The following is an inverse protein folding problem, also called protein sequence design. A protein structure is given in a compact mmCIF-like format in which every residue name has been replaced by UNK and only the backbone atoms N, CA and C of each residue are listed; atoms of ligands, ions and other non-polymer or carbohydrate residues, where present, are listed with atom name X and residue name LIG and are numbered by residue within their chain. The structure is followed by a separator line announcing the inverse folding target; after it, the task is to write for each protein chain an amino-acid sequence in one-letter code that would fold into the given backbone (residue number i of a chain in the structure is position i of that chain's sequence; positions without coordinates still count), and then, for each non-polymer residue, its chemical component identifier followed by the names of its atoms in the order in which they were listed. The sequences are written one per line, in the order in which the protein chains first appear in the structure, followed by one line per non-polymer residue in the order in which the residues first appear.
data_IF_615721353350
#
_entry.id   IF_615721353350
#
_cell.length_a   1.000
_cell.length_b   1.000
_cell.length_c   1.000
_cell.angle_alpha   90.00
_cell.angle_beta   90.00
_cell.angle_gamma   90.00
#
_symmetry.space_group_name_H-M   'P 1'
#
loop_
_entity.id
_entity.type
_entity.pdbx_description
1 polymer ?
#
# COMPACT_ATOMS: atom_id res chain seq x y z
N UNK A 1 20.84 25.24 -46.21
CA UNK A 1 20.24 24.45 -45.30
C UNK A 1 19.66 23.10 -45.24
N UNK A 2 19.86 21.98 -45.49
CA UNK A 2 19.09 21.09 -44.98
C UNK A 2 19.95 20.15 -44.55
N UNK A 3 19.17 19.12 -43.21
CA UNK A 3 19.28 18.46 -42.81
C UNK A 3 20.61 17.88 -42.12
N UNK A 4 20.39 17.58 -40.92
CA UNK A 4 21.18 16.87 -39.69
C UNK A 4 20.40 15.83 -39.11
N UNK A 5 19.57 15.64 -38.81
CA UNK A 5 18.61 14.86 -38.15
C UNK A 5 18.07 13.52 -39.07
N UNK A 6 18.58 13.36 -39.98
CA UNK A 6 18.02 11.25 -40.45
C UNK A 6 19.15 10.56 -40.19
N UNK A 7 20.98 10.72 -39.51
CA UNK A 7 21.95 9.94 -39.32
C UNK A 7 22.39 9.59 -38.22
N UNK A 8 21.30 9.93 -36.89
CA UNK A 8 21.16 9.21 -35.58
C UNK A 8 20.07 8.18 -35.61
N UNK A 9 19.13 7.42 -36.39
CA UNK A 9 17.82 7.22 -36.20
C UNK A 9 18.85 5.58 -36.69
N UNK A 10 19.95 5.23 -37.72
CA UNK A 10 20.33 4.18 -38.42
C UNK A 10 21.26 3.40 -38.02
N UNK A 11 22.25 4.06 -37.17
CA UNK A 11 22.84 3.49 -36.21
C UNK A 11 22.60 2.06 -34.94
N UNK A 12 21.01 2.44 -34.69
CA UNK A 12 20.56 2.01 -33.56
C UNK A 12 19.92 0.65 -33.76
N UNK A 13 20.00 0.24 -34.76
CA UNK A 13 19.45 -1.27 -35.44
C UNK A 13 19.88 -2.31 -35.70
N UNK A 14 21.20 -2.09 -35.42
CA UNK A 14 22.26 -3.57 -35.52
C UNK A 14 22.59 -4.32 -34.29
N UNK A 15 22.15 -3.89 -33.21
CA UNK A 15 22.42 -4.39 -31.85
C UNK A 15 21.53 -4.83 -31.01
N UNK A 16 21.16 -6.53 -31.36
CA UNK A 16 20.36 -7.25 -30.66
C UNK A 16 20.49 -6.86 -29.18
N UNK A 17 21.56 -6.47 -28.30
CA UNK A 17 21.77 -6.65 -26.94
C UNK A 17 21.11 -4.76 -26.35
N UNK A 18 21.03 -4.00 -27.24
CA UNK A 18 20.86 -2.64 -27.00
C UNK A 18 18.88 -3.06 -26.83
N UNK A 19 18.46 -3.78 -27.50
CA UNK A 19 16.79 -3.64 -27.46
C UNK A 19 16.34 -4.45 -26.03
N UNK A 20 17.05 -5.10 -25.33
CA UNK A 20 16.98 -5.73 -24.32
C UNK A 20 17.27 -4.55 -23.21
N UNK A 21 18.03 -3.83 -23.19
CA UNK A 21 18.30 -2.63 -22.31
C UNK A 21 17.26 -1.33 -22.58
N UNK A 22 16.81 -1.47 -23.45
CA UNK A 22 15.60 -0.24 -24.04
C UNK A 22 14.71 -0.37 -23.71
N UNK A 23 14.39 -1.79 -23.36
CA UNK A 23 12.81 -2.30 -22.96
C UNK A 23 12.61 -2.00 -21.76
N UNK A 24 13.31 -1.95 -20.68
CA UNK A 24 13.65 -1.89 -19.33
C UNK A 24 13.54 -0.35 -18.98
N UNK A 25 13.12 0.63 -19.63
CA UNK A 25 13.85 2.42 -19.69
C UNK A 25 12.40 3.09 -19.77
N UNK A 26 11.10 2.56 -20.06
CA UNK A 26 9.88 3.69 -20.44
C UNK A 26 8.75 3.67 -19.11
N UNK A 27 9.02 4.78 -18.26
CA UNK A 27 8.06 5.15 -17.76
C UNK A 27 7.46 5.96 -18.66
N UNK A 28 6.12 4.98 -18.47
CA UNK A 28 4.27 6.11 -19.10
C UNK A 28 4.90 7.04 -19.93
N UNK A 29 5.13 7.37 -21.31
CA UNK A 29 4.52 8.09 -22.61
C UNK A 29 3.40 8.25 -23.44
N UNK A 30 2.32 8.75 -22.91
CA UNK A 30 1.22 8.54 -23.74
C UNK A 30 1.47 9.50 -24.99
N UNK A 31 1.69 8.34 -26.29
CA UNK A 31 2.04 9.15 -27.22
C UNK A 31 0.94 8.67 -28.57
N UNK A 32 0.26 9.30 -28.19
CA UNK A 32 -1.18 9.38 -29.73
C UNK A 32 -0.76 9.07 -30.95
N UNK A 33 -0.05 7.65 -31.47
CA UNK A 33 0.39 7.32 -32.64
C UNK A 33 -0.50 6.02 -33.04
N UNK A 34 -1.48 6.19 -33.96
CA UNK A 34 -1.95 4.71 -34.78
C UNK A 34 -0.95 3.61 -34.66
N UNK A 35 -0.97 2.87 -34.57
CA UNK A 35 -0.34 1.28 -34.47
C UNK A 35 -1.10 0.18 -34.55
N UNK A 36 -1.53 -0.11 -35.66
CA UNK A 36 -2.71 -1.41 -35.60
C UNK A 36 -1.25 -2.49 -35.69
N UNK A 37 -1.57 -3.31 -34.62
CA UNK A 37 -1.22 -4.87 -34.73
C UNK A 37 -1.82 -4.99 -33.20
N UNK A 38 -2.61 -6.72 -33.61
CA UNK A 38 -3.53 -6.87 -33.09
C UNK A 38 -2.48 -7.75 -31.88
N UNK A 39 -2.66 -7.57 -30.97
CA UNK A 39 -2.70 -8.23 -29.29
C UNK A 39 -3.79 -7.71 -28.86
N UNK A 40 -4.49 -8.02 -28.52
CA UNK A 40 -6.08 -7.31 -27.72
C UNK A 40 -5.22 -7.40 -25.70
N UNK A 41 -4.43 -6.34 -25.76
CA UNK A 41 -4.48 -6.14 -24.39
C UNK A 41 -5.69 -5.55 -23.88
N UNK A 42 -6.68 -6.38 -23.53
CA UNK A 42 -7.66 -6.05 -22.96
C UNK A 42 -7.22 -4.53 -21.72
N UNK A 43 -7.28 -3.48 -22.05
CA UNK A 43 -7.29 -2.69 -21.14
C UNK A 43 -8.35 -2.29 -20.06
N UNK A 44 -9.14 -3.58 -19.65
CA UNK A 44 -10.19 -3.41 -18.70
C UNK A 44 -9.36 -3.56 -17.50
N UNK A 45 -9.56 -3.35 -16.40
CA UNK A 45 -9.58 -3.17 -14.95
C UNK A 45 -7.98 -2.48 -14.48
N UNK A 46 -7.91 -1.44 -14.98
CA UNK A 46 -6.44 -0.63 -14.91
C UNK A 46 -6.26 -0.15 -13.04
N UNK A 47 -5.52 -1.15 -12.26
CA UNK A 47 -5.13 -0.85 -11.21
C UNK A 47 -4.82 0.26 -10.55
N UNK A 48 -5.82 0.58 -9.44
CA UNK A 48 -4.85 2.16 -8.46
C UNK A 48 -3.52 1.85 -8.16
N UNK A 49 -3.00 2.67 -7.38
CA UNK A 49 -1.60 2.87 -7.50
C UNK A 49 -1.06 2.15 -6.11
N UNK A 50 -1.54 0.89 -6.08
CA UNK A 50 -1.78 -0.03 -4.92
C UNK A 50 0.17 -1.08 -5.34
N UNK A 51 1.15 -0.66 -6.46
CA UNK A 51 2.27 -0.85 -6.25
C UNK A 51 3.16 -0.17 -6.14
N UNK A 52 3.10 1.75 -6.32
CA UNK A 52 3.87 2.31 -6.20
C UNK A 52 4.55 2.32 -5.00
N UNK A 53 5.89 3.21 -5.37
CA UNK A 53 6.63 3.05 -4.37
C UNK A 53 6.16 3.85 -2.79
N UNK A 54 6.17 4.06 -1.69
CA UNK A 54 5.68 5.08 -0.52
C UNK A 54 6.00 6.26 -0.60
N UNK A 55 6.55 6.75 -1.51
CA UNK A 55 7.19 8.23 -1.89
C UNK A 55 7.99 8.78 -0.60
N UNK A 56 7.87 10.23 -0.78
CA UNK A 56 8.35 11.48 0.48
C UNK A 56 7.18 11.52 1.53
N UNK A 57 5.78 11.33 1.09
CA UNK A 57 5.00 11.57 2.40
C UNK A 57 3.70 11.17 1.95
N UNK A 58 2.82 10.69 2.87
CA UNK A 58 1.60 10.15 2.40
C UNK A 58 0.74 10.72 3.95
N UNK A 59 -0.74 10.90 3.21
CA UNK A 59 -1.81 11.08 4.43
C UNK A 59 -2.67 9.90 4.29
N UNK A 60 -3.00 9.11 5.08
CA UNK A 60 -3.75 8.04 5.79
C UNK A 60 -5.41 8.74 6.33
N UNK A 61 -6.45 8.29 5.39
CA UNK A 61 -7.49 8.82 6.25
C UNK A 61 -8.26 7.79 6.06
N UNK A 62 -9.00 7.15 7.27
CA UNK A 62 -10.42 6.27 7.35
C UNK A 62 -11.21 7.21 7.80
N UNK A 63 -12.47 7.26 6.88
CA UNK A 63 -13.76 7.79 7.22
C UNK A 63 -14.92 6.30 7.64
N UNK A 64 -15.60 6.78 8.88
CA UNK A 64 -17.22 6.28 9.17
C UNK A 64 -17.82 6.89 8.15
N UNK A 65 -18.88 6.31 7.63
CA UNK A 65 -20.36 6.72 6.72
C UNK A 65 -21.37 6.96 7.86
N UNK A 66 -21.45 7.93 7.53
CA UNK A 66 -23.24 8.48 8.20
C UNK A 66 -24.55 8.07 7.51
N UNK A 67 -25.05 7.48 8.32
CA UNK A 67 -26.52 6.82 7.62
C UNK A 67 -27.20 8.19 7.26
N UNK A 68 -27.34 8.66 6.07
CA UNK A 68 -27.86 9.23 5.82
C UNK A 68 -28.46 9.61 4.46
N UNK A 69 -29.41 10.36 3.88
CA UNK A 69 -30.03 9.85 2.61
C UNK A 69 -29.17 10.02 1.59
N UNK A 70 -28.45 11.14 1.52
CA UNK A 70 -27.09 11.70 0.53
C UNK A 70 -26.18 10.75 0.75
N UNK A 71 -25.64 9.37 1.99
CA UNK A 71 -24.19 9.09 1.89
C UNK A 71 -24.05 8.47 0.61
N UNK A 72 -24.99 7.46 -0.04
CA UNK A 72 -24.35 6.46 -1.22
C UNK A 72 -24.26 7.77 -2.37
N UNK A 73 -25.23 8.56 -2.94
CA UNK A 73 -24.96 9.49 -3.59
C UNK A 73 -23.51 10.46 -3.61
N UNK A 74 -23.48 10.70 -2.77
CA UNK A 74 -21.96 11.90 -2.51
C UNK A 74 -20.99 10.68 -2.35
N UNK A 75 -20.50 9.49 -1.98
CA UNK A 75 -19.83 8.47 -2.44
C UNK A 75 -19.27 7.88 -3.37
N UNK A 76 -20.91 7.85 -4.27
CA UNK A 76 -20.26 7.48 -5.60
C UNK A 76 -20.15 8.80 -6.29
N UNK A 77 -20.41 9.93 -6.25
CA UNK A 77 -19.86 11.21 -6.95
C UNK A 77 -18.47 11.37 -6.53
N UNK A 78 -17.57 10.83 -5.70
CA UNK A 78 -15.96 10.62 -5.50
C UNK A 78 -15.92 9.51 -5.82
N UNK A 79 -16.26 8.17 -6.16
CA UNK A 79 -15.51 7.31 -6.95
C UNK A 79 -15.67 7.63 -8.62
N UNK A 80 -17.29 8.18 -9.11
CA UNK A 80 -16.94 8.58 -10.04
C UNK A 80 -15.99 9.75 -10.96
N UNK A 81 -15.32 10.47 -9.83
CA UNK A 81 -14.82 11.40 -10.03
C UNK A 81 -13.46 11.47 -9.57
N UNK A 82 -12.69 10.27 -9.39
CA UNK A 82 -11.87 10.00 -8.17
C UNK A 82 -10.40 10.18 -9.30
N UNK A 83 -10.45 9.30 -10.44
CA UNK A 83 -9.62 9.22 -11.08
C UNK A 83 -8.93 10.24 -11.99
N UNK A 84 -9.95 11.46 -12.09
CA UNK A 84 -10.06 12.96 -12.76
C UNK A 84 -9.26 14.03 -11.84
N UNK A 85 -9.79 13.32 -10.56
CA UNK A 85 -9.46 14.56 -9.28
C UNK A 85 -7.51 14.30 -8.97
N UNK A 86 -7.11 13.18 -9.45
CA UNK A 86 -5.71 12.27 -9.17
C UNK A 86 -5.27 13.65 -10.77
N UNK A 87 -5.44 12.79 -11.12
CA UNK A 87 -5.06 13.25 -13.20
C UNK A 87 -5.19 15.15 -12.94
N UNK A 88 -5.67 15.75 -12.39
CA UNK A 88 -5.75 17.02 -12.00
C UNK A 88 -4.41 17.72 -11.50
N UNK A 89 -4.21 17.17 -10.65
CA UNK A 89 -3.13 17.43 -9.43
C UNK A 89 -1.47 17.10 -10.52
N UNK A 90 -1.72 16.05 -11.11
CA UNK A 90 -0.21 15.18 -11.45
C UNK A 90 0.05 16.17 -12.86
N UNK A 91 -1.18 16.86 -13.83
CA UNK A 91 -1.02 17.16 -14.78
C UNK A 91 -0.23 19.11 -14.52
N UNK A 92 -0.83 19.57 -13.39
CA UNK A 92 -0.39 20.70 -12.92
C UNK A 92 1.21 20.56 -11.69
N UNK A 93 1.20 19.60 -11.14
CA UNK A 93 2.58 19.15 -10.43
C UNK A 93 3.17 17.63 -10.85
N UNK A 94 3.33 17.32 -12.18
CA UNK A 94 3.98 16.37 -13.05
C UNK A 94 5.35 15.59 -12.17
N UNK A 95 6.06 16.41 -11.83
CA UNK A 95 7.52 16.32 -10.66
C UNK A 95 6.96 15.54 -9.39
N UNK A 96 6.10 15.70 -8.80
CA UNK A 96 5.30 15.60 -7.66
C UNK A 96 5.22 14.27 -6.93
N UNK A 97 5.26 13.51 -8.61
CA UNK A 97 4.56 12.12 -7.71
C UNK A 97 3.63 11.64 -6.72
N UNK A 98 2.08 12.82 -7.30
CA UNK A 98 1.23 12.70 -6.86
C UNK A 98 0.14 11.19 -7.61
N UNK A 99 -0.37 10.51 -6.39
CA UNK A 99 -1.29 9.21 -6.45
C UNK A 99 -2.23 9.01 -4.86
N UNK A 100 -3.39 8.57 -5.01
CA UNK A 100 -4.16 7.93 -4.27
C UNK A 100 -4.68 6.94 -4.75
N UNK A 101 -5.22 6.55 -3.30
CA UNK A 101 -5.68 5.01 -3.52
C UNK A 101 -7.23 5.50 -2.66
N UNK A 102 -8.14 4.55 -3.06
CA UNK A 102 -9.43 4.33 -2.26
C UNK A 102 -9.88 2.87 -1.89
N UNK A 103 -10.43 2.67 -0.53
CA UNK A 103 -10.47 1.58 -0.77
C UNK A 103 -11.96 1.43 0.19
N UNK A 104 -12.56 0.50 0.48
CA UNK A 104 -13.79 0.34 1.07
C UNK A 104 -14.23 -0.79 2.01
N UNK A 105 -14.56 -0.68 3.25
CA UNK A 105 -14.52 -1.87 3.87
C UNK A 105 -16.01 -2.59 3.92
N UNK A 106 -16.00 -4.10 4.01
CA UNK A 106 -16.42 -5.24 4.00
C UNK A 106 -18.14 -4.45 3.97
N UNK A 107 -18.39 -3.84 5.27
CA UNK A 107 -20.12 -3.43 5.42
C UNK A 107 -19.84 -1.86 4.32
N UNK A 108 -19.52 -1.35 4.40
CA UNK A 108 -19.22 -0.17 3.34
C UNK A 108 -19.63 -0.32 2.00
N UNK A 109 -18.73 -1.33 1.64
CA UNK A 109 -19.33 -1.94 0.20
C UNK A 109 -20.83 -2.48 -0.33
N UNK A 110 -21.27 -3.22 0.97
CA UNK A 110 -22.37 -4.03 0.96
C UNK A 110 -23.52 -2.84 1.34
N UNK A 111 -23.79 -1.77 1.75
CA UNK A 111 -24.42 -0.69 2.16
C UNK A 111 -24.52 0.41 0.44
N UNK A 112 -22.75 0.43 0.14
CA UNK A 112 -23.01 1.35 -1.15
C UNK A 112 -23.61 0.86 -2.04
N UNK A 113 -23.35 -0.51 -2.42
CA UNK A 113 -23.46 -1.20 -3.08
C UNK A 113 -23.89 -2.27 -2.95
N UNK A 114 -25.61 -2.24 -3.14
CA UNK A 114 -26.38 -3.56 -2.51
C UNK A 114 -26.71 -4.76 -3.81
N UNK A 115 -26.12 -4.06 -5.39
CA UNK A 115 -26.67 -4.35 -6.19
C UNK A 115 -25.12 -5.51 -6.84
N UNK A 116 -24.28 -4.99 -6.23
CA UNK A 116 -23.02 -5.75 -6.23
C UNK A 116 -22.60 -6.63 -5.40
N UNK A 117 -21.59 -7.98 -5.78
CA UNK A 117 -21.08 -8.73 -5.67
C UNK A 117 -19.86 -8.52 -4.58
N UNK A 118 -19.51 -8.88 -3.54
CA UNK A 118 -18.61 -8.35 -2.64
C UNK A 118 -17.49 -9.21 -3.02
N UNK A 119 -16.14 -8.76 -3.23
CA UNK A 119 -15.04 -9.73 -3.41
C UNK A 119 -14.56 -10.56 -2.57
N UNK A 120 -14.17 -11.49 -2.64
CA UNK A 120 -14.16 -13.02 -2.47
C UNK A 120 -13.60 -13.15 -0.81
N UNK A 121 -12.77 -12.10 -0.60
CA UNK A 121 -11.78 -12.29 0.56
C UNK A 121 -12.09 -10.45 1.95
N UNK A 122 -12.84 -9.77 1.25
CA UNK A 122 -12.95 -8.45 1.53
C UNK A 122 -14.69 -8.95 2.92
N UNK A 123 -13.50 -8.88 4.25
CA UNK A 123 -14.60 -9.52 5.20
C UNK A 123 -13.97 -8.02 5.87
N UNK A 124 -15.20 -8.31 7.27
CA UNK A 124 -14.92 -7.33 8.27
C UNK A 124 -13.75 -8.08 9.46
N UNK A 125 -12.42 -7.35 9.22
CA UNK A 125 -11.39 -7.95 9.96
C UNK A 125 -11.89 -8.32 11.13
N UNK A 126 -11.19 -9.68 11.52
CA UNK A 126 -11.92 -10.49 12.87
C UNK A 126 -10.52 -10.16 13.48
N UNK A 127 -9.99 -9.73 15.18
CA UNK A 127 -9.02 -9.82 15.64
C UNK A 127 -8.41 -10.97 15.80
N UNK A 128 -7.06 -11.13 15.11
CA UNK A 128 -6.11 -12.50 15.69
C UNK A 128 -5.55 -11.99 17.32
N UNK A 129 -5.94 -12.84 17.64
CA UNK A 129 -5.61 -13.04 19.50
C UNK A 129 -4.55 -13.81 20.18
N UNK A 130 -2.98 -13.76 20.36
CA UNK A 130 -1.88 -14.40 20.39
C UNK A 130 -2.45 -14.53 22.11
N UNK A 131 -1.20 -15.37 22.74
CA UNK A 131 -1.43 -15.43 24.15
C UNK A 131 -0.90 -13.86 24.96
N UNK A 132 0.39 -13.15 23.94
CA UNK A 132 0.57 -11.82 24.38
C UNK A 132 0.27 -10.84 23.99
N UNK A 133 -0.24 -11.00 22.47
CA UNK A 133 -0.19 -9.71 21.77
C UNK A 133 -1.57 -10.05 20.52
N UNK A 134 -2.09 -8.91 20.69
CA UNK A 134 -3.28 -9.01 19.78
C UNK A 134 -3.22 -7.82 18.43
N UNK A 135 -3.37 -8.28 17.29
CA UNK A 135 -3.71 -7.77 16.16
C UNK A 135 -4.94 -7.34 16.20
N UNK A 136 -5.87 -5.68 16.82
CA UNK A 136 -6.89 -5.70 17.20
C UNK A 136 -7.40 -4.95 16.09
N UNK A 137 -8.97 -5.57 15.40
CA UNK A 137 -9.86 -4.45 14.43
C UNK A 137 -10.68 -3.80 15.06
N UNK A 138 -10.57 -2.55 14.12
CA UNK A 138 -11.24 -1.19 14.38
C UNK A 138 -12.08 -1.06 12.98
N UNK A 139 -13.20 -0.55 13.38
CA UNK A 139 -13.95 0.11 12.33
C UNK A 139 -13.43 1.06 11.17
N UNK A 140 -13.76 0.95 9.78
CA UNK A 140 -13.47 1.55 9.24
C UNK A 140 -13.85 1.20 7.92
N UNK A 141 -14.86 2.58 7.35
CA UNK A 141 -15.42 2.23 5.97
C UNK A 141 -15.00 2.42 4.40
N UNK A 142 -14.11 3.50 4.75
CA UNK A 142 -13.33 4.26 3.50
C UNK A 142 -12.19 4.49 3.96
N UNK A 143 -11.14 4.25 3.33
CA UNK A 143 -9.84 4.41 3.84
C UNK A 143 -9.09 5.26 2.04
N UNK A 144 -8.71 6.74 2.61
CA UNK A 144 -7.49 7.17 1.52
C UNK A 144 -6.02 6.92 1.85
N UNK A 145 -5.45 6.71 1.03
CA UNK A 145 -3.96 6.52 1.12
C UNK A 145 -3.57 7.66 -0.05
N UNK A 146 -3.35 8.67 0.26
CA UNK A 146 -2.51 9.58 -0.76
C UNK A 146 -1.35 9.55 -0.37
N UNK A 147 -0.67 10.06 -1.89
CA UNK A 147 1.18 10.17 -1.87
C UNK A 147 1.68 11.02 -2.61
N UNK A 148 2.67 11.96 -1.81
CA UNK A 148 3.20 12.75 -3.19
C UNK A 148 4.76 13.16 -2.58
N UNK A 149 5.67 13.41 -2.99
CA UNK A 149 6.79 14.27 -2.85
C UNK A 149 6.69 15.29 -2.04
N UNK A 150 5.35 16.11 -2.04
CA UNK A 150 4.96 17.56 -1.80
C UNK A 150 3.73 17.00 -0.92
N UNK A 151 3.79 17.35 1.15
CA UNK A 151 2.94 17.16 1.64
C UNK A 151 2.01 17.83 1.41
N UNK A 152 2.05 19.54 0.81
CA UNK A 152 0.82 20.50 0.77
C UNK A 152 -0.10 19.41 -0.33
N UNK A 153 0.44 19.03 -1.25
CA UNK A 153 -0.46 18.30 -2.29
C UNK A 153 -1.51 17.19 -1.35
N UNK A 154 -0.92 16.45 -0.69
CA UNK A 154 -1.49 15.43 -0.17
C UNK A 154 -2.65 16.11 0.84
N UNK A 155 -2.08 16.95 1.77
CA UNK A 155 -3.31 17.98 2.10
C UNK A 155 -4.67 18.35 1.38
N UNK A 156 -4.15 19.06 0.77
CA UNK A 156 -5.03 19.49 -0.49
C UNK A 156 -5.98 18.30 -1.59
N UNK A 157 -5.55 17.90 -2.02
CA UNK A 157 -6.40 16.42 -2.25
C UNK A 157 -7.04 15.98 -1.04
N UNK A 158 -6.68 15.74 0.23
CA UNK A 158 -7.33 15.05 1.38
C UNK A 158 -8.70 16.46 1.84
N UNK A 159 -8.31 17.56 1.72
CA UNK A 159 -9.08 18.71 2.29
C UNK A 159 -10.31 18.76 1.24
N UNK A 160 -10.08 18.44 -0.28
CA UNK A 160 -11.42 18.25 -1.34
C UNK A 160 -12.08 17.11 -0.75
N UNK A 161 -11.44 15.96 -0.92
CA UNK A 161 -11.86 14.43 -0.56
C UNK A 161 -12.89 14.56 1.08
N UNK A 162 -12.31 15.64 2.18
CA UNK A 162 -13.30 15.40 3.27
C UNK A 162 -14.45 16.55 3.05
N UNK A 163 -14.36 17.54 2.07
CA UNK A 163 -15.23 18.63 1.75
C UNK A 163 -16.86 17.52 0.76
N UNK A 164 -15.99 17.12 -0.05
CA UNK A 164 -16.64 16.14 -0.96
C UNK A 164 -17.62 15.16 -0.02
N UNK A 165 -17.21 14.99 0.69
CA UNK A 165 -17.83 13.81 2.08
C UNK A 165 -18.45 14.41 3.24
N UNK A 166 -18.34 15.75 3.18
CA UNK A 166 -19.33 16.23 4.36
C UNK A 166 -20.57 16.29 4.33
N UNK A 167 -21.17 15.68 5.59
CA UNK A 167 -22.86 15.81 6.01
C UNK A 167 -22.61 14.17 5.85
N UNK A 168 -21.68 13.33 5.26
CA UNK A 168 -22.18 12.24 5.01
C UNK A 168 -21.12 10.62 6.36
N UNK A 169 -19.81 11.50 5.89
CA UNK A 169 -18.71 10.78 6.60
C UNK A 169 -17.73 11.74 7.69
N UNK A 170 -17.41 10.63 8.34
CA UNK A 170 -16.75 11.73 9.26
C UNK A 170 -15.10 11.00 9.71
N UNK A 171 -14.08 11.75 9.39
CA UNK A 171 -13.21 11.12 10.07
C UNK A 171 -12.48 10.60 11.30
N UNK A 172 -12.34 9.17 11.13
CA UNK A 172 -12.39 8.24 12.31
C UNK A 172 -10.75 8.18 12.75
N UNK A 173 -9.77 8.07 11.90
CA UNK A 173 -8.25 7.86 11.86
C UNK A 173 -7.43 8.92 10.43
N UNK A 174 -6.88 9.94 10.94
CA UNK A 174 -6.06 10.26 10.32
C UNK A 174 -4.47 10.52 10.60
N UNK A 175 -3.50 9.98 9.61
CA UNK A 175 -2.04 10.33 10.08
C UNK A 175 -1.15 10.55 8.60
N UNK A 176 -0.29 10.95 9.33
CA UNK A 176 0.91 11.79 8.14
C UNK A 176 1.76 11.21 8.83
N UNK A 177 2.14 10.46 7.54
CA UNK A 177 3.59 9.77 7.38
C UNK A 177 4.82 10.16 6.61
N UNK A 178 5.75 10.16 6.92
CA UNK A 178 7.00 10.77 6.03
C UNK A 178 8.24 9.73 5.81
N UNK A 179 9.02 10.26 4.92
CA UNK A 179 10.01 9.38 4.71
C UNK A 179 11.29 9.67 5.59
N UNK A 180 11.52 9.03 6.77
CA UNK A 180 12.59 8.86 7.59
C UNK A 180 13.81 8.32 6.52
N UNK A 181 15.11 9.25 6.99
CA UNK A 181 16.29 9.15 6.75
C UNK A 181 16.81 7.64 5.56
N UNK A 182 16.26 8.17 4.79
CA UNK A 182 16.20 7.62 3.06
C UNK A 182 15.16 6.34 2.90
N UNK A 183 14.14 5.82 3.96
CA UNK A 183 13.72 5.26 4.27
C UNK A 183 13.42 3.87 5.18
N UNK A 184 13.83 4.35 6.38
CA UNK A 184 14.08 4.24 7.65
C UNK A 184 13.13 3.96 8.32
N UNK A 185 12.48 3.30 9.08
CA UNK A 185 11.18 2.95 10.28
C UNK A 185 12.10 3.73 10.89
N UNK A 186 11.38 4.50 12.23
CA UNK A 186 11.67 4.93 13.67
C UNK A 186 12.76 4.15 13.98
N UNK A 187 12.82 2.81 14.62
CA UNK A 187 13.06 2.16 14.83
C UNK A 187 14.66 1.92 14.35
N UNK A 188 14.98 2.65 13.20
CA UNK A 188 16.12 2.54 12.79
C UNK A 188 16.44 1.95 11.55
N UNK A 189 15.68 0.66 11.06
CA UNK A 189 15.94 -0.65 10.24
C UNK A 189 15.38 0.02 9.25
N UNK A 190 15.76 -0.30 7.70
CA UNK A 190 15.23 0.03 6.33
C UNK A 190 14.22 -0.48 5.92
N UNK A 191 12.76 0.28 6.09
CA UNK A 191 11.42 -0.53 5.52
C UNK A 191 11.52 -1.12 4.32
N UNK A 192 10.05 -1.99 4.09
CA UNK A 192 10.14 -2.27 3.04
C UNK A 192 11.21 -3.43 2.03
N UNK A 193 12.15 -3.91 2.63
CA UNK A 193 13.06 -5.05 2.16
C UNK A 193 12.46 -6.43 1.84
N UNK A 194 11.69 -6.74 2.24
CA UNK A 194 10.29 -8.06 2.25
C UNK A 194 9.47 -7.67 0.63
N UNK A 195 9.53 -6.44 0.42
CA UNK A 195 8.54 -6.18 -0.79
C UNK A 195 9.12 -7.52 -1.99
N UNK A 196 8.21 -7.31 -3.01
CA UNK A 196 9.23 -8.10 -4.45
C UNK A 196 10.37 -7.32 -4.46
N UNK A 197 11.15 -8.12 -4.73
CA UNK A 197 12.33 -7.84 -5.81
C UNK A 197 12.17 -7.37 -7.20
N UNK A 198 13.24 -6.45 -7.07
CA UNK A 198 13.02 -5.52 -8.26
C UNK A 198 12.72 -5.43 -9.56
N UNK A 199 13.26 -7.19 -10.19
CA UNK A 199 13.32 -8.37 -11.05
C UNK A 199 11.98 -8.59 -10.84
N UNK A 200 10.98 -9.35 -10.15
CA UNK A 200 9.58 -9.28 -9.73
C UNK A 200 8.53 -8.41 -10.18
N UNK A 201 7.76 -8.74 -10.81
CA UNK A 201 6.56 -8.12 -11.03
C UNK A 201 5.46 -7.82 -9.80
N UNK A 202 5.47 -6.54 -9.42
CA UNK A 202 4.40 -6.55 -8.10
C UNK A 202 3.21 -6.65 -8.37
N UNK A 203 2.97 -6.43 -9.38
CA UNK A 203 1.27 -6.80 -9.52
C UNK A 203 0.86 -8.05 -9.81
N UNK A 204 1.46 -9.26 -9.48
CA UNK A 204 1.22 -10.48 -9.70
C UNK A 204 0.57 -11.02 -7.97
N UNK A 205 1.20 -9.87 -6.89
CA UNK A 205 1.33 -10.07 -5.53
C UNK A 205 -0.07 -9.32 -4.93
N UNK A 206 0.04 -8.01 -5.46
CA UNK A 206 -0.98 -6.83 -5.11
C UNK A 206 -1.85 -7.26 -5.70
N UNK A 207 -2.31 -7.36 -6.86
CA UNK A 207 -3.46 -7.59 -7.76
C UNK A 207 -4.21 -8.49 -7.83
N UNK A 208 -5.58 -8.39 -7.79
CA UNK A 208 -6.48 -9.76 -8.40
C UNK A 208 -6.41 -9.53 -9.64
N UNK A 209 -6.10 -10.99 -10.00
CA UNK A 209 -6.62 -11.72 -11.17
C UNK A 209 -7.42 -12.22 -11.35
N UNK A 210 -7.15 -13.48 -12.22
CA UNK A 210 -8.49 -14.59 -12.09
C UNK A 210 -9.11 -15.32 -11.51
N UNK A 211 -8.24 -15.62 -9.90
CA UNK A 211 -8.78 -15.69 -9.05
C UNK A 211 -10.49 -15.03 -8.35
N UNK A 212 -10.88 -14.18 -8.65
CA UNK A 212 -11.43 -13.33 -8.54
C UNK A 212 -11.66 -12.27 -9.86
N UNK A 213 -12.31 -13.07 -11.00
CA UNK A 213 -12.46 -12.02 -12.33
C UNK A 213 -13.49 -10.79 -12.07
N UNK A 214 -14.40 -11.11 -11.23
CA UNK A 214 -15.15 -10.09 -11.21
C UNK A 214 -14.70 -8.43 -10.90
N UNK A 215 -13.60 -8.92 -10.01
CA UNK A 215 -12.87 -7.85 -9.17
C UNK A 215 -11.42 -7.57 -9.84
N UNK A 216 -10.89 -8.26 -10.48
CA UNK A 216 -9.89 -8.53 -11.43
C UNK A 216 -9.50 -6.87 -11.78
N UNK A 217 -8.09 -6.61 -11.34
CA UNK A 217 -7.31 -5.20 -11.11
C UNK A 217 -7.56 -4.29 -10.09
N UNK A 218 -8.61 -5.07 -9.03
CA UNK A 218 -8.34 -4.57 -7.61
C UNK A 218 -7.43 -4.90 -7.27
N UNK A 219 -7.84 -4.97 -5.32
CA UNK A 219 -6.31 -5.32 -4.08
C UNK A 219 -7.18 -4.85 -2.97
N UNK A 220 -6.80 -6.22 -2.06
CA UNK A 220 -7.20 -5.73 -0.81
C UNK A 220 -6.30 -5.07 -0.29
N UNK A 221 -6.41 -4.77 0.91
CA UNK A 221 -5.96 -3.31 1.32
C UNK A 221 -5.91 -3.82 2.84
N UNK A 222 -4.69 -3.96 3.86
CA UNK A 222 -5.18 -4.49 4.96
C UNK A 222 -3.85 -2.91 5.92
N UNK A 223 -4.95 -2.05 6.81
CA UNK A 223 -3.96 -1.06 7.29
C UNK A 223 -4.08 -1.32 9.03
N UNK A 224 -2.68 -1.35 9.29
CA UNK A 224 -2.81 -1.26 10.88
C UNK A 224 -1.54 -0.27 11.89
N UNK A 225 -2.04 0.32 12.33
CA UNK A 225 -1.11 1.82 13.10
C UNK A 225 -0.67 1.08 14.28
N UNK A 226 0.70 1.13 14.00
CA UNK A 226 1.60 0.88 15.35
C UNK A 226 2.51 2.00 15.76
N UNK A 227 2.29 1.96 17.04
CA UNK A 227 2.94 2.48 18.50
C UNK A 227 4.36 1.88 18.86
N UNK A 228 5.23 2.60 18.64
CA UNK A 228 6.51 2.32 19.37
C UNK A 228 6.92 2.44 20.54
N UNK A 229 7.38 1.50 21.49
CA UNK A 229 7.80 2.10 22.97
C UNK A 229 9.35 2.10 22.76
N UNK A 230 9.52 3.88 22.12
CA UNK A 230 10.83 3.98 21.81
C UNK A 230 12.02 3.90 23.15
N UNK A 231 11.47 3.74 24.11
CA UNK A 231 12.30 4.02 25.46
C UNK A 231 12.80 2.46 25.93
N UNK A 232 12.04 1.42 25.72
CA UNK A 232 12.63 0.28 25.40
C UNK A 232 13.26 -0.28 24.44
N UNK A 233 12.79 0.19 23.12
CA UNK A 233 13.76 -0.22 22.01
C UNK A 233 15.01 0.19 22.43
N UNK A 234 15.09 1.68 22.57
CA UNK A 234 16.28 2.42 22.61
C UNK A 234 17.51 1.78 24.28
N UNK A 235 16.71 1.08 24.87
CA UNK A 235 17.41 0.21 25.74
C UNK A 235 18.40 -0.84 25.32
N UNK A 236 17.90 -1.44 24.35
CA UNK A 236 18.33 -2.12 23.57
C UNK A 236 19.88 -2.06 23.34
N UNK A 237 20.97 -3.21 23.25
CA UNK A 237 22.07 -3.03 22.79
C UNK A 237 21.83 -2.97 20.77
N UNK A 238 22.71 -2.65 19.86
CA UNK A 238 22.43 -3.21 18.80
C UNK A 238 22.39 -4.59 18.38
N UNK A 239 22.75 -5.12 18.57
CA UNK A 239 23.33 -6.77 18.62
C UNK A 239 22.05 -7.22 19.27
N UNK A 240 21.24 -6.76 19.81
CA UNK A 240 19.91 -7.26 20.15
C UNK A 240 18.48 -6.68 19.66
N UNK A 241 18.57 -5.73 19.27
CA UNK A 241 17.82 -5.25 18.48
C UNK A 241 17.92 -5.74 17.02
N UNK A 242 19.19 -6.15 16.35
CA UNK A 242 19.53 -6.70 14.99
C UNK A 242 18.80 -8.21 15.27
N UNK A 243 18.72 -8.83 16.21
CA UNK A 243 18.17 -10.63 16.15
C UNK A 243 16.30 -10.24 16.48
N UNK A 244 16.25 -9.10 17.11
CA UNK A 244 14.42 -8.47 16.70
C UNK A 244 14.12 -8.33 15.67
N UNK A 245 14.68 -7.57 14.31
CA UNK A 245 14.10 -7.33 13.36
C UNK A 245 14.78 -8.83 12.51
N UNK A 246 15.52 -9.46 12.76
CA UNK A 246 16.49 -10.56 11.83
C UNK A 246 17.34 -9.95 10.70
N UNK A 247 17.88 -8.94 10.89
CA UNK A 247 18.81 -8.02 9.89
C UNK A 247 20.03 -7.07 10.68
N UNK A 248 20.84 -6.67 9.78
CA UNK A 248 22.11 -5.81 10.51
C UNK A 248 21.77 -4.56 10.31
N UNK A 249 21.40 -3.10 11.30
CA UNK A 249 20.91 -2.02 11.18
C UNK A 249 21.67 -1.12 10.72
N UNK A 250 23.02 -1.60 10.35
CA UNK A 250 23.91 -0.31 9.51
C UNK A 250 24.12 -0.43 7.56
N UNK A 251 23.64 -1.83 8.05
CA UNK A 251 23.96 -2.35 6.18
C UNK A 251 22.81 -3.20 5.43
N UNK A 252 21.72 -3.47 6.41
CA UNK A 252 20.97 -4.12 6.25
C UNK A 252 20.74 -5.73 5.49
N UNK A 253 21.99 -5.90 6.14
CA UNK A 253 21.79 -7.45 5.48
C UNK A 253 21.28 -8.24 6.28
N UNK A 254 20.89 -9.31 5.72
CA UNK A 254 20.01 -10.59 6.78
C UNK A 254 20.99 -10.95 7.64
N UNK A 255 20.89 -11.56 8.82
CA UNK A 255 21.45 -12.24 9.57
C UNK A 255 21.39 -13.24 9.14
N UNK A 256 22.48 -13.92 9.81
CA UNK A 256 22.45 -15.64 8.62
C UNK A 256 21.77 -17.05 9.80
N UNK A 257 21.83 -18.16 9.30
CA UNK A 257 20.50 -18.36 10.13
C UNK A 257 20.71 -19.07 11.47
N UNK A 258 22.06 -19.23 11.33
CA UNK A 258 22.71 -19.60 12.79
C UNK A 258 22.51 -18.17 14.20
N UNK A 259 22.38 -17.28 13.67
CA UNK A 259 22.55 -16.25 14.03
C UNK A 259 21.24 -15.35 14.41
N UNK A 260 20.24 -15.92 13.54
CA UNK A 260 18.91 -15.04 13.47
C UNK A 260 17.74 -15.97 14.02
N UNK A 261 17.18 -15.06 15.16
CA UNK A 261 16.27 -16.06 16.10
C UNK A 261 15.21 -16.59 15.37
N UNK A 262 14.54 -17.56 15.49
CA UNK A 262 13.45 -18.14 14.86
C UNK A 262 11.98 -17.00 14.98
N UNK A 263 11.99 -16.23 16.21
CA UNK A 263 11.04 -15.45 16.32
C UNK A 263 11.62 -13.63 15.54
N UNK A 264 12.48 -14.11 15.24
CA UNK A 264 12.85 -12.65 14.57
C UNK A 264 11.74 -12.14 13.50
N UNK A 265 11.39 -10.80 13.54
CA UNK A 265 10.53 -10.09 12.76
C UNK A 265 10.48 -10.81 11.14
N UNK A 266 11.36 -10.82 10.39
CA UNK A 266 11.90 -10.82 8.96
C UNK A 266 11.94 -13.00 8.85
N UNK A 267 12.03 -13.27 9.77
CA UNK A 267 11.46 -15.11 10.14
C UNK A 267 9.94 -15.26 9.63
N UNK A 268 9.61 -14.83 11.04
CA UNK A 268 8.01 -14.69 10.99
C UNK A 268 6.95 -14.72 10.14
N UNK A 269 7.30 -12.92 9.24
CA UNK A 269 6.49 -12.90 8.27
C UNK A 269 6.86 -13.10 6.78
N UNK A 270 7.95 -14.14 6.79
CA UNK A 270 8.63 -14.57 6.03
C UNK A 270 7.21 -16.03 5.72
N UNK A 271 6.12 -15.90 4.66
CA UNK A 271 5.35 -17.00 4.33
C UNK A 271 5.77 -17.81 3.61
N UNK A 272 6.88 -17.71 2.60
CA UNK A 272 7.49 -18.40 1.79
C UNK A 272 7.38 -17.43 -0.11
N UNK A 273 8.43 -17.27 -0.81
CA UNK A 273 8.55 -16.86 -1.81
C UNK A 273 7.38 -16.02 -2.90
N UNK A 274 6.53 -17.18 -2.39
CA UNK A 274 5.15 -17.60 -3.90
C UNK A 274 4.05 -16.55 -2.82
N UNK A 275 4.20 -16.26 -1.68
CA UNK A 275 3.24 -15.11 -0.92
C UNK A 275 3.75 -14.21 -0.43
N UNK A 276 4.03 -13.00 -1.37
CA UNK A 276 4.49 -11.87 -0.91
C UNK A 276 3.28 -10.97 -1.37
N UNK A 277 3.45 -9.36 -0.19
CA UNK A 277 2.22 -8.42 -0.37
C UNK A 277 3.45 -7.24 -1.15
N UNK A 278 2.86 -5.99 -1.64
CA UNK A 278 3.58 -5.18 -1.90
C UNK A 278 2.68 -3.98 -0.67
N UNK A 279 3.92 -3.47 0.47
CA UNK A 279 3.70 -2.69 1.45
C UNK A 279 4.48 -1.61 1.39
N UNK A 280 3.72 -0.41 1.87
CA UNK A 280 4.06 1.30 1.54
C UNK A 280 4.09 1.87 2.94
N UNK A 281 4.49 0.97 4.13
CA UNK A 281 4.69 1.49 5.17
C UNK A 281 5.14 3.10 5.53
N UNK A 282 4.78 3.77 6.36
CA UNK A 282 5.74 5.25 6.44
C UNK A 282 5.16 5.31 7.59
N UNK A 283 6.45 5.74 8.57
CA UNK A 283 6.83 6.38 9.83
C UNK A 283 6.13 7.67 10.15
N UNK A 284 5.56 8.02 10.96
CA UNK A 284 4.86 8.96 11.51
C UNK A 284 5.25 9.22 12.82
N UNK A 285 5.35 10.22 13.43
CA UNK A 285 5.47 10.76 14.56
C UNK A 285 5.05 12.10 15.55
N UNK A 286 4.74 12.06 16.47
CA UNK A 286 4.74 13.29 17.62
C UNK A 286 5.20 13.93 18.44
N UNK A 287 6.21 14.59 18.56
CA UNK A 287 7.67 14.22 19.42
C UNK A 287 7.00 15.10 20.31
N UNK A 288 5.60 15.94 20.81
CA UNK A 288 5.20 16.57 21.70
C UNK A 288 4.53 16.02 22.82
N UNK A 289 3.87 14.68 21.98
CA UNK A 289 3.27 13.78 22.59
C UNK A 289 4.12 12.39 22.91
N UNK A 290 4.81 12.42 22.49
CA UNK A 290 5.99 10.97 22.90
C UNK A 290 5.22 10.10 21.76
N UNK A 291 4.66 10.06 20.57
CA UNK A 291 3.91 9.26 19.79
C UNK A 291 4.95 8.91 18.38
N UNK A 292 5.38 8.16 18.02
CA UNK A 292 6.32 7.54 17.29
C UNK A 292 6.06 6.05 16.62
N UNK A 293 5.34 5.88 15.21
CA UNK A 293 4.92 4.51 15.28
C UNK A 293 5.45 4.48 13.54
N UNK A 294 4.99 3.45 13.17
CA UNK A 294 4.52 3.03 12.09
C UNK A 294 2.82 2.90 11.24
N UNK A 295 2.97 3.64 10.41
CA UNK A 295 1.43 2.91 9.92
C UNK A 295 2.08 1.76 8.80
N UNK A 296 1.36 0.40 8.78
CA UNK A 296 1.50 -0.40 8.03
C UNK A 296 0.38 -0.43 7.30
N UNK A 297 0.69 -0.43 6.09
CA UNK A 297 -0.36 -0.25 5.14
C UNK A 297 0.50 -1.67 3.77
N UNK A 298 -0.71 -2.99 3.95
CA UNK A 298 -0.19 -4.00 2.66
C UNK A 298 -1.37 -4.25 1.71
N UNK A 299 -0.91 -4.31 0.57
CA UNK A 299 -1.63 -4.38 -0.86
C UNK A 299 -1.53 -5.74 -1.12
N UNK A 300 -2.64 -6.58 -1.57
CA UNK A 300 -2.52 -7.77 -1.76
C UNK A 300 -3.50 -8.61 -2.77
N UNK A 301 -3.19 -9.55 -3.54
CA UNK A 301 -4.07 -10.23 -4.81
C UNK A 301 -5.55 -11.00 -3.95
N UNK A 302 -4.98 -11.64 -2.65
CA UNK A 302 -5.27 -12.17 -1.27
C UNK A 302 -5.13 -11.96 -0.30
N UNK A 303 -5.83 -11.35 0.23
CA UNK A 303 -6.43 -11.20 2.01
C UNK A 303 -5.41 -12.22 2.86
N UNK A 304 -5.81 -13.48 2.62
CA UNK A 304 -5.60 -14.36 3.15
C UNK A 304 -3.93 -14.60 2.97
N UNK A 305 -2.91 -14.11 2.33
CA UNK A 305 -1.67 -14.04 2.49
C UNK A 305 -0.68 -13.07 3.37
N UNK A 306 -1.77 -11.92 4.01
CA UNK A 306 -1.85 -10.93 4.67
C UNK A 306 -2.53 -11.66 6.31
N UNK A 307 -3.07 -12.16 5.88
CA UNK A 307 -3.79 -13.40 7.32
C UNK A 307 -2.70 -13.69 7.82
N UNK A 308 -1.93 -14.82 6.89
CA UNK A 308 -0.72 -16.20 7.65
C UNK A 308 -0.08 -15.24 8.47
N UNK A 309 0.38 -14.10 7.46
CA UNK A 309 2.04 -13.12 7.87
C UNK A 309 1.30 -12.65 9.40
N UNK A 310 0.18 -11.93 9.78
CA UNK A 310 -0.35 -11.52 10.97
C UNK A 310 -0.25 -13.08 12.13
N UNK A 311 -0.96 -13.41 11.30
CA UNK A 311 -1.17 -15.05 12.40
C UNK A 311 -0.12 -15.59 12.98
N UNK A 312 1.13 -15.89 11.90
CA UNK A 312 1.92 -16.26 12.66
C UNK A 312 3.06 -15.06 13.34
N UNK A 313 2.47 -13.50 13.18
CA UNK A 313 3.24 -12.54 13.44
C UNK A 313 2.64 -12.95 15.58
N UNK A 314 1.07 -13.01 15.65
CA UNK A 314 0.45 -12.56 16.98
C UNK A 314 0.56 -13.91 17.60
N UNK A 315 0.28 -15.17 16.83
CA UNK A 315 -0.04 -16.27 17.45
C UNK A 315 1.40 -17.35 17.31
N UNK A 316 2.27 -17.27 16.05
CA UNK A 316 3.38 -18.31 16.26
C UNK A 316 3.19 -19.23 15.25
N UNK A 317 4.36 -19.31 14.70
CA UNK A 317 4.39 -21.16 14.59
C UNK A 317 5.84 -21.50 14.55
N UNK A 318 5.86 -22.24 15.55
CA UNK A 318 4.78 -23.28 16.42
C UNK A 318 4.36 -22.37 17.31
N UNK A 319 2.86 -22.42 17.71
CA UNK A 319 1.86 -21.53 18.14
C UNK A 319 3.24 -20.91 19.80
N UNK A 320 2.97 -19.77 19.76
CA UNK A 320 3.82 -19.59 21.13
C UNK A 320 5.12 -18.87 20.56
N UNK A 321 6.14 -18.85 19.27
CA UNK A 321 6.53 -18.67 18.15
C UNK A 321 6.44 -17.17 17.71
N UNK A 322 6.20 -16.20 18.60
CA UNK A 322 5.41 -15.19 18.21
C UNK A 322 6.63 -13.81 18.30
N UNK A 323 6.07 -12.66 16.90
CA UNK A 323 7.24 -12.12 16.43
C UNK A 323 7.19 -11.36 17.32
N UNK A 324 8.84 -10.77 17.78
CA UNK A 324 9.78 -10.34 19.10
C UNK A 324 9.49 -8.61 18.63
N UNK A 325 9.55 -8.04 17.56
CA UNK A 325 9.03 -7.12 17.43
C UNK A 325 7.60 -6.51 18.23
N UNK A 326 6.59 -7.10 18.40
CA UNK A 326 5.28 -6.88 19.49
C UNK A 326 5.49 -6.23 20.51
N UNK A 327 7.20 -7.02 21.20
CA UNK A 327 7.57 -6.72 22.47
C UNK A 327 7.58 -5.15 22.42
N UNK A 328 8.16 -4.50 21.20
CA UNK A 328 8.67 -2.93 20.87
C UNK A 328 7.27 -2.24 20.41
N UNK A 329 6.37 -2.78 19.67
CA UNK A 329 5.15 -2.31 18.67
C UNK A 329 3.86 -2.62 19.16
N UNK A 330 3.00 -2.23 19.54
CA UNK A 330 1.72 -2.15 20.08
C UNK A 330 0.77 -1.78 18.74
N UNK A 331 0.07 -2.32 18.04
CA UNK A 331 -1.24 -2.34 17.11
C UNK A 331 -1.99 -1.53 18.19
N UNK A 332 -2.98 -0.69 17.67
CA UNK A 332 -3.90 0.01 17.73
C UNK A 332 -5.26 0.22 16.88
N UNK A 333 -4.97 -0.10 15.40
CA UNK A 333 -6.05 0.07 14.64
C UNK A 333 -5.67 -1.10 14.13
N UNK A 334 -6.92 -1.70 13.32
CA UNK A 334 -6.42 -3.16 12.27
C UNK A 334 -7.70 -3.08 11.26
N UNK A 335 -7.96 -2.98 9.95
CA UNK A 335 -8.93 -2.84 9.33
C UNK A 335 -8.31 -2.97 8.10
N UNK A 336 -9.59 -4.20 7.28
CA UNK A 336 -9.84 -4.64 5.66
C UNK A 336 -10.78 -3.96 5.08
N UNK A 337 -9.87 -3.28 3.77
CA UNK A 337 -10.03 -2.96 3.02
C UNK A 337 -9.81 -3.32 1.23
N UNK A 338 -11.26 -3.08 0.35
CA UNK A 338 -10.82 -3.94 -1.13
C UNK A 338 -10.49 -2.56 -1.76
N UNK A 339 -9.60 -2.11 -2.66
CA UNK A 339 -9.42 -0.85 -3.39
C UNK A 339 -10.16 -1.72 -4.89
N UNK A 340 -10.82 -1.19 -5.40
CA UNK A 340 -11.68 -1.52 -7.07
C UNK A 340 -10.67 -1.02 -7.83
N UNK A 341 -10.17 -1.44 -9.05
CA UNK A 341 -10.29 -0.89 -10.15
C UNK A 341 -10.26 0.43 -10.34
N UNK A 342 -9.79 1.22 -11.32
CA UNK A 342 -10.34 2.77 -11.72
C UNK A 342 -11.60 2.31 -12.57
N UNK A 343 -11.42 1.15 -13.42
CA UNK A 343 -12.69 0.92 -13.88
C UNK A 343 -14.23 0.35 -13.47
N UNK A 344 -13.82 -0.07 -12.87
CA UNK A 344 -14.96 -0.61 -11.56
C UNK A 344 -15.26 0.91 -10.71
N UNK A 345 -13.98 1.34 -10.26
CA UNK A 345 -14.73 2.85 -9.63
C UNK A 345 -15.85 3.24 -10.47
N UNK A 346 -15.58 3.63 -11.62
CA UNK A 346 -15.98 4.46 -12.88
C UNK A 346 -17.69 3.95 -12.78
N UNK A 347 -17.75 2.54 -12.89
CA UNK A 347 -18.62 1.69 -12.80
C UNK A 347 -19.42 1.84 -11.67
N UNK A 348 -19.34 2.22 -10.35
CA UNK A 348 -19.65 2.06 -9.57
C UNK A 348 -20.13 3.20 -9.03
N UNK A 349 -19.24 4.45 -9.69
CA UNK A 349 -19.87 5.73 -9.49
C UNK A 349 -20.98 5.86 -10.48
N UNK A 350 -20.88 5.96 -11.60
CA UNK A 350 -21.88 6.32 -12.54
C UNK A 350 -23.12 5.54 -12.58
#
# INVERSE_FOLDING_TARGET
MRSLSNVAILFAVKNQSLKKQLQTFIPYIYSTTNINNNSDFNMKNFPQAVTEHPGENAIFIIYGLLDTPDTQKKVKDVCANFSALIRSIQNRFPDAKFSATLGFGADAWSKLFPDQQRPNELETFAEIRGDKHIAVSTPGDLLFHIRSKQMGLCFEFASIIDEKLSGVAVSIDETHGFRYLGGKAIIGFVDGTENPAVDEDPYQFAVIGDEDPDFAGGSYVFVQKYIHDMTAWNSLPTEEQEKVIGRHKFNDVELSDEEKPANAHNAVTNVGDDLKIVRANMPFANTSKGEYGTYFIGYAGKFSTTRLMLERMFIGEPVGNTDRLLDFSTPITGTLFFAPSFDLLGEIGG
#
